data_IF_586578610742
#
_entry.id   IF_586578610742
#
_cell.length_a   1.000
_cell.length_b   1.000
_cell.length_c   1.000
_cell.angle_alpha   90.00
_cell.angle_beta   90.00
_cell.angle_gamma   90.00
#
_symmetry.space_group_name_H-M   'P 1'
#
loop_
_entity.id
_entity.type
_entity.pdbx_description
1 polymer ?
#
# COMPACT_ATOMS: atom_id res chain seq x y z
N UNK A 1 4.39 -27.10 17.58
CA UNK A 1 4.20 -25.56 17.81
C UNK A 1 2.90 -25.46 16.56
N UNK A 2 1.71 -24.98 17.16
CA UNK A 2 0.36 -25.26 16.16
C UNK A 2 0.92 -23.69 15.35
N UNK A 3 0.86 -24.39 14.28
CA UNK A 3 0.50 -23.23 13.02
C UNK A 3 -1.39 -22.91 13.26
N UNK A 4 -0.91 -21.39 13.58
CA UNK A 4 -2.14 -21.14 13.94
C UNK A 4 -3.15 -20.94 12.77
N UNK A 5 -4.26 -21.26 12.49
CA UNK A 5 -5.18 -21.19 11.65
C UNK A 5 -5.50 -19.85 11.34
N UNK A 6 -4.83 -19.68 9.71
CA UNK A 6 -4.62 -18.33 9.07
C UNK A 6 -6.33 -18.31 9.13
N UNK A 7 -6.85 -16.61 9.47
CA UNK A 7 -8.32 -16.78 9.01
C UNK A 7 -8.23 -15.99 7.68
N UNK A 8 -8.94 -16.71 6.64
CA UNK A 8 -9.33 -16.71 5.37
C UNK A 8 -9.84 -15.54 5.24
N UNK A 9 -9.97 -14.11 6.06
CA UNK A 9 -10.30 -12.95 5.60
C UNK A 9 -9.30 -11.67 6.17
N UNK A 10 -8.05 -11.98 6.38
CA UNK A 10 -6.90 -11.60 6.45
C UNK A 10 -5.98 -11.72 5.55
N UNK A 11 -5.23 -10.42 4.79
CA UNK A 11 -4.29 -10.93 4.02
C UNK A 11 -2.54 -10.31 4.77
N UNK A 12 -1.70 -10.88 4.61
CA UNK A 12 -0.84 -10.33 5.47
C UNK A 12 0.13 -9.19 5.03
N UNK A 13 0.72 -8.17 5.48
CA UNK A 13 1.55 -6.88 4.75
C UNK A 13 2.51 -7.31 4.16
N UNK A 14 3.22 -8.50 4.13
CA UNK A 14 4.29 -8.85 3.73
C UNK A 14 5.16 -8.89 4.44
N UNK A 15 5.40 -8.11 5.71
CA UNK A 15 5.99 -7.36 7.11
C UNK A 15 5.49 -8.14 8.20
N UNK A 16 6.26 -10.03 8.74
CA UNK A 16 5.59 -10.52 9.80
C UNK A 16 5.94 -9.65 10.98
N UNK A 17 6.55 -8.82 11.72
CA UNK A 17 6.53 -7.76 12.91
C UNK A 17 5.33 -6.86 12.89
N UNK A 18 5.08 -6.26 11.48
CA UNK A 18 3.98 -5.68 11.41
C UNK A 18 2.74 -6.15 11.36
N UNK A 19 2.57 -7.23 10.81
CA UNK A 19 1.29 -8.13 10.77
C UNK A 19 1.39 -8.57 12.14
N UNK A 20 2.07 -9.11 13.29
CA UNK A 20 2.00 -9.25 15.03
C UNK A 20 2.25 -7.92 15.33
N UNK A 21 1.89 -6.52 15.20
CA UNK A 21 1.26 -5.28 15.53
C UNK A 21 0.08 -5.14 15.39
N UNK A 22 -0.14 -5.76 14.25
CA UNK A 22 -2.02 -5.34 13.48
C UNK A 22 -2.95 -6.67 14.48
N UNK A 23 -3.59 -6.29 14.95
CA UNK A 23 -4.80 -6.68 15.74
C UNK A 23 -5.23 -8.14 15.28
N UNK A 24 -5.39 -8.41 13.79
CA UNK A 24 -5.58 -9.78 13.01
C UNK A 24 -4.76 -10.32 12.51
N UNK A 25 -3.54 -9.81 12.45
CA UNK A 25 -2.18 -10.30 12.20
C UNK A 25 -2.64 -10.07 10.48
N UNK A 26 -2.46 -8.91 10.31
CA UNK A 26 -3.05 -8.87 9.05
C UNK A 26 -4.23 -7.81 8.30
N UNK A 27 -4.33 -7.41 7.07
CA UNK A 27 -5.43 -6.59 6.86
C UNK A 27 -6.38 -7.23 6.68
N UNK A 28 -7.39 -6.18 6.80
CA UNK A 28 -8.48 -7.56 6.48
C UNK A 28 -9.39 -7.20 5.15
N UNK A 29 -9.86 -8.68 4.98
CA UNK A 29 -10.21 -8.25 3.18
C UNK A 29 -11.65 -7.54 2.92
N UNK A 30 -11.75 -6.91 1.86
CA UNK A 30 -12.33 -5.79 1.74
C UNK A 30 -12.13 -3.92 2.50
N UNK A 31 -11.25 -3.99 2.43
CA UNK A 31 -10.56 -2.66 3.43
C UNK A 31 -9.30 -2.06 2.20
N UNK A 32 -9.40 -1.13 2.52
CA UNK A 32 -8.05 0.46 1.76
C UNK A 32 -7.63 0.93 3.25
N UNK A 33 -6.20 0.78 2.43
CA UNK A 33 -5.25 1.56 3.40
C UNK A 33 -4.12 2.46 3.15
N UNK A 34 -4.07 3.20 3.64
CA UNK A 34 -2.93 4.65 3.11
C UNK A 34 -1.90 4.20 3.87
N UNK A 35 -0.35 4.17 3.02
CA UNK A 35 0.89 4.24 3.86
C UNK A 35 1.34 5.67 3.47
N UNK A 36 1.26 6.41 4.32
CA UNK A 36 1.75 8.61 3.96
C UNK A 36 3.14 8.14 4.94
N UNK A 37 3.94 8.97 3.93
CA UNK A 37 5.46 9.42 4.61
C UNK A 37 6.21 10.20 3.89
N UNK A 38 7.14 10.34 5.08
CA UNK A 38 8.09 11.72 4.01
C UNK A 38 9.21 10.72 2.66
N UNK A 39 9.62 11.74 1.78
CA UNK A 39 10.69 11.27 0.84
C UNK A 39 12.00 10.27 1.34
N UNK A 40 11.81 10.14 2.56
CA UNK A 40 13.12 9.48 3.48
C UNK A 40 12.73 8.14 3.61
N UNK A 41 11.26 8.05 4.13
CA UNK A 41 10.83 6.81 4.54
C UNK A 41 10.36 5.53 3.79
N UNK A 42 10.63 5.44 2.49
CA UNK A 42 10.71 4.68 1.80
C UNK A 42 9.57 3.79 1.79
N UNK A 43 8.50 4.13 1.68
CA UNK A 43 6.92 3.69 1.79
C UNK A 43 6.73 3.01 0.43
N UNK A 44 7.11 3.05 -0.65
CA UNK A 44 7.30 2.55 -1.71
C UNK A 44 7.59 0.75 -1.65
N UNK A 45 8.81 0.39 -0.53
CA UNK A 45 8.92 -0.76 -0.32
C UNK A 45 8.07 -1.85 0.89
N UNK A 46 6.81 -0.73 1.55
CA UNK A 46 6.22 -1.27 1.79
C UNK A 46 5.00 -1.80 0.87
N UNK A 47 4.89 -1.07 -0.04
CA UNK A 47 3.55 -1.43 -1.40
C UNK A 47 4.49 -2.71 -1.95
N UNK A 48 5.86 -3.14 -1.93
CA UNK A 48 6.29 -3.89 -2.88
C UNK A 48 6.13 -5.09 -1.98
N UNK A 49 6.21 -4.76 -0.37
CA UNK A 49 6.67 -6.06 0.32
C UNK A 49 4.90 -6.80 -0.17
N UNK A 50 3.79 -5.93 0.31
CA UNK A 50 2.54 -6.55 0.31
C UNK A 50 2.64 -7.12 -1.11
N UNK A 51 2.73 -6.77 -2.73
CA UNK A 51 2.45 -7.92 -4.09
C UNK A 51 3.20 -8.58 -3.44
N UNK A 52 5.26 -8.94 -3.08
CA UNK A 52 5.60 -9.81 -3.01
C UNK A 52 5.13 -10.91 -2.55
N UNK A 53 4.74 -10.81 -0.95
CA UNK A 53 3.87 -11.72 -0.13
C UNK A 53 2.90 -12.34 -1.30
N UNK A 54 1.90 -11.24 -1.63
CA UNK A 54 1.13 -12.28 -2.75
C UNK A 54 1.84 -13.31 -3.45
N UNK A 55 2.53 -12.83 -4.43
CA UNK A 55 3.14 -13.85 -5.34
C UNK A 55 3.81 -14.95 -5.04
N UNK A 56 4.57 -14.70 -3.54
CA UNK A 56 5.24 -15.91 -2.83
C UNK A 56 3.88 -16.77 -2.61
N UNK A 57 2.70 -16.31 -2.22
CA UNK A 57 1.44 -16.66 -1.72
C UNK A 57 0.81 -17.39 -3.16
N UNK A 58 1.70 -17.40 -3.97
CA UNK A 58 0.92 -17.56 -5.11
C UNK A 58 -0.68 -17.00 -5.68
N UNK A 59 -0.78 -16.08 -5.02
CA UNK A 59 -1.83 -14.92 -5.37
C UNK A 59 -1.22 -14.12 -6.68
N UNK A 60 -2.56 -14.09 -7.57
CA UNK A 60 -2.88 -12.83 -8.43
C UNK A 60 -2.84 -11.79 -7.78
N UNK A 61 -2.05 -10.66 -7.96
CA UNK A 61 -2.04 -9.40 -7.04
C UNK A 61 -1.79 -8.29 -8.80
N UNK A 62 -2.60 -7.06 -8.50
CA UNK A 62 -2.76 -6.23 -9.40
C UNK A 62 -1.69 -5.06 -8.63
N UNK A 63 -0.80 -3.99 -9.88
CA UNK A 63 -0.26 -3.01 -9.34
C UNK A 63 -0.35 -1.86 -10.27
N UNK A 64 -1.21 -0.69 -9.73
CA UNK A 64 -1.44 0.33 -10.76
C UNK A 64 -0.24 1.28 -10.50
N UNK A 65 0.66 1.65 -11.33
CA UNK A 65 1.80 2.75 -11.44
C UNK A 65 1.02 4.03 -11.82
N UNK A 66 1.19 4.99 -11.97
CA UNK A 66 1.09 6.07 -12.58
C UNK A 66 2.21 7.02 -12.83
N UNK A 67 3.36 6.90 -12.04
CA UNK A 67 4.25 7.54 -11.76
C UNK A 67 5.75 7.19 -11.99
N UNK A 68 5.76 6.20 -12.05
CA UNK A 68 7.39 5.45 -12.28
C UNK A 68 7.58 4.84 -13.50
N UNK A 69 8.36 5.00 -14.10
CA UNK A 69 8.81 3.71 -15.17
C UNK A 69 8.48 2.22 -14.68
N UNK A 70 7.80 1.66 -15.38
CA UNK A 70 7.81 0.12 -15.26
C UNK A 70 8.92 -0.43 -14.79
N UNK A 71 10.12 -0.32 -15.84
CA UNK A 71 11.52 -0.65 -15.74
C UNK A 71 12.21 -1.02 -14.06
N UNK A 72 12.32 -0.13 -12.93
CA UNK A 72 12.88 -0.30 -11.86
C UNK A 72 12.14 -1.15 -11.09
N UNK A 73 10.43 -1.24 -10.88
CA UNK A 73 9.51 -1.76 -10.36
C UNK A 73 9.83 -3.53 -10.67
N UNK A 74 9.81 -3.54 -11.96
CA UNK A 74 9.76 -4.99 -12.20
C UNK A 74 11.20 -5.42 -12.66
N UNK A 75 12.18 -4.80 -12.40
CA UNK A 75 13.52 -5.03 -11.59
C UNK A 75 13.47 -5.90 -11.02
N UNK A 76 12.97 -4.81 -9.65
CA UNK A 76 13.02 -5.22 -7.93
C UNK A 76 11.77 -6.60 -7.73
N UNK A 77 11.35 -6.89 -8.87
CA UNK A 77 10.02 -8.03 -8.71
C UNK A 77 11.04 -9.79 -9.39
N UNK A 78 11.20 -8.82 -9.98
CA UNK A 78 12.76 -10.19 -11.08
C UNK A 78 13.44 -10.81 -10.47
N UNK A 79 13.97 -9.73 -9.36
CA UNK A 79 15.39 -10.13 -9.03
C UNK A 79 14.68 -11.37 -7.53
N UNK A 80 13.62 -11.18 -6.75
CA UNK A 80 13.19 -11.40 -5.84
C UNK A 80 12.46 -12.74 -6.29
N UNK A 81 11.31 -12.71 -7.29
CA UNK A 81 10.34 -13.79 -7.45
C UNK A 81 10.45 -14.78 -8.49
N UNK A 82 10.07 -16.09 -8.09
CA UNK A 82 10.20 -16.87 -9.84
C UNK A 82 9.90 -16.51 -11.15
N UNK A 83 10.23 -16.82 -11.87
CA UNK A 83 9.78 -16.22 -13.43
C UNK A 83 8.32 -16.60 -13.72
N UNK A 84 7.75 -17.82 -13.25
CA UNK A 84 6.48 -18.53 -13.31
C UNK A 84 5.26 -17.43 -12.33
N UNK A 85 5.52 -16.48 -11.52
CA UNK A 85 5.20 -15.93 -10.59
C UNK A 85 4.72 -14.46 -10.86
N UNK A 86 5.88 -14.22 -12.07
CA UNK A 86 5.45 -12.84 -12.35
C UNK A 86 4.40 -12.67 -13.21
N UNK A 87 3.78 -13.85 -13.98
CA UNK A 87 2.71 -14.10 -14.74
C UNK A 87 1.45 -13.45 -14.18
N UNK A 88 1.30 -13.67 -12.68
CA UNK A 88 0.48 -13.39 -11.96
C UNK A 88 -0.14 -12.10 -11.43
N UNK A 89 1.16 -11.14 -12.02
CA UNK A 89 1.37 -9.70 -11.56
C UNK A 89 0.75 -8.81 -12.43
N UNK A 90 -0.71 -8.68 -12.60
CA UNK A 90 -1.69 -7.94 -13.01
C UNK A 90 -0.75 -6.32 -13.18
N UNK A 91 0.14 -5.89 -13.63
CA UNK A 91 1.08 -4.43 -13.93
C UNK A 91 0.04 -3.83 -15.03
N UNK A 92 -0.35 -2.94 -14.71
CA UNK A 92 -1.04 -1.58 -14.86
C UNK A 92 -0.04 0.18 -15.20
N UNK A 93 0.67 -0.16 -15.77
CA UNK A 93 0.94 1.13 -16.07
C UNK A 93 -0.27 2.51 -16.77
N UNK A 94 -0.57 3.03 -15.83
CA UNK A 94 -2.03 3.63 -15.84
C UNK A 94 -1.31 4.94 -16.79
N UNK A 95 -0.16 5.27 -16.75
CA UNK A 95 0.32 6.67 -17.24
C UNK A 95 0.84 6.80 -18.49
N UNK A 96 1.32 5.76 -19.83
CA UNK A 96 1.56 5.37 -20.30
C UNK A 96 2.53 5.97 -21.99
N UNK A 97 1.86 7.64 -21.54
CA UNK A 97 2.21 8.70 -22.76
C UNK A 97 1.20 9.54 -21.64
N UNK A 98 3.00 10.87 -21.34
CA UNK A 98 2.25 12.22 -20.83
C UNK A 98 1.58 13.18 -21.79
N UNK A 99 0.67 12.58 -22.26
CA UNK A 99 -0.60 13.48 -22.90
C UNK A 99 -1.34 13.67 -22.10
N UNK A 100 -1.41 15.09 -21.97
CA UNK A 100 -2.69 15.74 -20.96
C UNK A 100 -4.39 15.28 -21.48
N UNK A 101 -4.60 14.74 -22.73
CA UNK A 101 -5.47 13.93 -22.66
C UNK A 101 -6.00 12.51 -21.91
N UNK A 102 -4.84 11.70 -21.64
CA UNK A 102 -5.14 10.32 -21.47
C UNK A 102 -4.93 10.76 -19.66
N UNK A 103 -4.30 11.84 -19.34
CA UNK A 103 -4.26 11.98 -17.56
C UNK A 103 -6.18 11.92 -16.96
N UNK A 104 -6.40 12.29 -17.68
CA UNK A 104 -8.78 12.62 -17.40
C UNK A 104 -8.90 11.39 -17.39
N UNK A 105 -8.52 9.80 -18.20
CA UNK A 105 -8.87 9.15 -18.01
C UNK A 105 -8.58 7.69 -17.22
N UNK A 106 -7.42 7.98 -16.38
CA UNK A 106 -6.56 7.10 -15.42
C UNK A 106 -7.92 7.10 -14.49
N UNK A 107 -8.00 7.34 -13.99
CA UNK A 107 -9.40 6.96 -12.68
C UNK A 107 -9.97 5.98 -13.12
N UNK A 108 -10.62 6.42 -14.12
CA UNK A 108 -11.65 5.17 -15.04
C UNK A 108 -10.99 3.85 -15.62
N UNK A 109 -10.12 4.03 -15.75
CA UNK A 109 -9.35 2.94 -16.45
C UNK A 109 -9.19 2.36 -15.43
N UNK A 110 -8.57 2.84 -14.38
CA UNK A 110 -8.11 1.49 -12.97
C UNK A 110 -9.54 1.39 -12.44
N UNK A 111 -10.37 1.87 -12.53
CA UNK A 111 -12.01 1.09 -12.04
C UNK A 111 -12.21 0.25 -12.42
N UNK A 112 -12.27 0.77 -13.91
CA UNK A 112 -12.90 -0.60 -14.95
C UNK A 112 -11.86 -1.77 -14.66
N UNK A 113 -10.54 -1.80 -15.10
CA UNK A 113 -9.60 -3.14 -14.30
C UNK A 113 -10.15 -3.78 -13.11
N UNK A 114 -10.08 -2.74 -12.23
CA UNK A 114 -10.70 -3.64 -10.69
C UNK A 114 -11.52 -4.37 -10.68
N UNK A 115 -12.81 -3.82 -11.56
CA UNK A 115 -13.87 -4.50 -11.69
C UNK A 115 -13.76 -5.78 -12.33
N UNK A 116 -13.05 -5.80 -13.10
CA UNK A 116 -12.17 -7.15 -14.02
C UNK A 116 -11.78 -8.10 -13.45
N UNK A 117 -10.94 -7.95 -12.39
CA UNK A 117 -9.95 -8.67 -11.55
C UNK A 117 -10.91 -9.72 -11.01
N UNK A 118 -10.67 -11.08 -11.20
CA UNK A 118 -11.05 -12.20 -10.71
C UNK A 118 -10.87 -12.48 -9.26
N UNK A 119 -12.00 -12.19 -8.12
CA UNK A 119 -11.85 -12.20 -7.25
C UNK A 119 -11.84 -13.33 -5.84
N UNK A 120 -11.58 -14.40 -6.73
CA UNK A 120 -11.35 -15.49 -6.23
C UNK A 120 -9.50 -15.64 -6.16
N UNK A 121 -9.06 -15.08 -6.97
CA UNK A 121 -7.28 -14.85 -7.52
C UNK A 121 -6.51 -13.94 -6.81
N UNK A 122 -7.65 -13.10 -7.31
CA UNK A 122 -6.87 -11.44 -6.61
C UNK A 122 -7.18 -10.80 -5.11
N UNK A 123 -6.20 -11.36 -4.45
CA UNK A 123 -6.63 -10.75 -2.80
C UNK A 123 -5.95 -9.17 -2.93
N UNK A 124 -4.97 -8.88 -3.30
CA UNK A 124 -4.53 -7.73 -3.34
C UNK A 124 -4.14 -6.46 -4.56
N UNK A 125 -3.89 -5.55 -3.86
CA UNK A 125 -4.05 -4.33 -5.26
C UNK A 125 -2.83 -3.27 -4.51
N UNK A 126 -1.93 -2.72 -5.05
CA UNK A 126 -1.45 -1.62 -5.30
C UNK A 126 -2.02 -0.30 -5.80
N UNK A 127 -2.14 0.28 -5.44
CA UNK A 127 -2.13 1.92 -6.19
C UNK A 127 -0.99 3.10 -5.60
N UNK A 128 0.06 3.53 -6.65
CA UNK A 128 0.77 4.05 -6.53
C UNK A 128 1.21 5.41 -7.63
N UNK A 129 1.33 6.78 -6.77
CA UNK A 129 0.73 7.35 -5.68
C UNK A 129 -0.48 8.00 -5.81
N UNK A 130 -0.83 7.95 -4.56
CA UNK A 130 -1.80 8.98 -4.63
C UNK A 130 -1.70 10.07 -5.15
N UNK A 131 -0.61 10.76 -4.05
CA UNK A 131 -0.13 11.87 -4.37
C UNK A 131 -0.56 12.93 -6.31
N UNK A 132 -0.42 11.98 -7.27
CA UNK A 132 -0.55 12.25 -8.39
C UNK A 132 -2.24 12.65 -8.43
N UNK A 133 -2.98 12.06 -7.95
CA UNK A 133 -4.66 12.11 -8.04
C UNK A 133 -4.62 13.61 -7.49
N UNK A 134 -4.48 13.33 -6.25
CA UNK A 134 -4.39 14.76 -5.10
C UNK A 134 -3.99 16.45 -6.66
N UNK A 135 -2.89 15.79 -7.28
CA UNK A 135 -2.29 17.13 -8.03
C UNK A 135 -2.72 17.35 -9.30
N UNK A 136 -3.50 16.27 -9.57
CA UNK A 136 -4.48 16.27 -11.27
C UNK A 136 -5.31 16.52 -11.41
N UNK A 137 -6.01 16.19 -10.06
CA UNK A 137 -7.63 16.09 -10.16
C UNK A 137 -8.22 16.79 -8.59
N UNK A 138 -7.34 17.15 -7.82
CA UNK A 138 -8.03 18.05 -6.68
C UNK A 138 -8.11 17.04 -5.50
N UNK A 139 -8.59 17.54 -4.25
CA UNK A 139 -9.39 17.00 -3.07
C UNK A 139 -10.46 16.32 -3.34
N UNK A 140 -11.13 16.88 -4.24
CA UNK A 140 -12.61 16.49 -3.96
C UNK A 140 -13.07 14.74 -5.28
N UNK A 141 -12.10 15.41 -6.37
CA UNK A 141 -12.77 14.09 -7.68
C UNK A 141 -11.86 12.70 -6.62
N UNK A 142 -10.35 13.46 -6.33
CA UNK A 142 -9.37 11.97 -5.68
C UNK A 142 -10.40 11.53 -4.35
N UNK A 143 -11.08 12.30 -3.90
CA UNK A 143 -12.31 11.71 -2.59
C UNK A 143 -12.93 10.81 -3.33
N UNK A 144 -13.61 11.32 -4.58
CA UNK A 144 -14.86 10.12 -4.99
C UNK A 144 -14.00 9.24 -5.19
N UNK A 145 -13.05 9.04 -6.20
CA UNK A 145 -11.74 8.11 -6.45
C UNK A 145 -11.84 7.08 -5.27
N UNK A 146 -11.64 7.20 -4.53
CA UNK A 146 -10.76 6.83 -3.20
C UNK A 146 -12.23 5.68 -2.67
N UNK A 147 -13.45 6.63 -2.82
CA UNK A 147 -14.53 6.09 -1.64
C UNK A 147 -14.96 5.02 -3.48
N UNK A 148 -15.05 4.85 -4.76
CA UNK A 148 -14.85 4.02 -5.39
C UNK A 148 -14.24 3.04 -5.67
N UNK A 149 -13.51 2.97 -5.29
CA UNK A 149 -12.28 1.92 -4.58
C UNK A 149 -12.57 1.26 -4.01
N UNK A 150 -13.00 1.61 -2.57
CA UNK A 150 -13.29 1.13 -1.38
C UNK A 150 -14.63 0.49 -1.72
N UNK A 151 -15.63 0.76 -2.43
CA UNK A 151 -16.52 0.20 -2.79
C UNK A 151 -16.39 -1.05 -3.65
N UNK A 152 -15.55 -1.22 -4.59
CA UNK A 152 -15.03 -2.47 -5.41
C UNK A 152 -14.37 -3.26 -4.36
N UNK A 153 -13.47 -2.82 -3.12
CA UNK A 153 -12.62 -3.51 -2.93
C UNK A 153 -13.60 -4.57 -1.52
N UNK A 154 -14.52 -3.33 -1.32
CA UNK A 154 -15.32 -4.17 0.16
C UNK A 154 -16.31 -5.28 -0.89
N UNK A 155 -16.70 -5.08 -2.02
CA UNK A 155 -17.98 -6.03 -3.28
C UNK A 155 -17.21 -7.42 -3.45
N UNK A 156 -15.45 -6.80 -3.62
CA UNK A 156 -14.60 -8.22 -4.30
C UNK A 156 -14.15 -8.53 -2.81
N UNK A 157 -13.62 -8.39 -1.55
CA UNK A 157 -12.96 -9.04 -0.78
C UNK A 157 -11.47 -8.80 -0.95
N UNK A 158 -11.01 -7.64 -1.66
CA UNK A 158 -9.66 -7.59 -1.86
C UNK A 158 -9.29 -6.48 -0.89
N UNK A 159 -7.78 -6.03 -0.78
CA UNK A 159 -6.94 -5.16 -0.30
C UNK A 159 -6.67 -4.01 -0.81
N UNK A 160 -6.71 -3.29 -0.75
CA UNK A 160 -5.93 -1.88 -1.63
C UNK A 160 -5.40 -1.21 -0.49
N UNK A 161 -3.81 -1.19 -1.28
CA UNK A 161 -3.17 -0.15 -0.28
C UNK A 161 -2.60 0.85 -1.44
N UNK A 162 -2.59 2.02 -0.87
CA UNK A 162 -2.46 3.33 -1.34
C UNK A 162 -1.00 3.93 -1.18
N UNK A 163 -0.16 4.47 -1.45
CA UNK A 163 0.64 4.91 -1.45
C UNK A 163 0.83 7.11 -1.46
N UNK A 164 0.88 7.30 -0.55
CA UNK A 164 1.25 9.00 -0.58
C UNK A 164 2.18 9.54 -0.03
N UNK A 165 2.51 10.55 -0.68
CA UNK A 165 4.13 11.31 -0.11
C UNK A 165 3.22 12.83 0.96
N UNK A 166 3.76 12.51 2.29
CA UNK A 166 3.60 13.52 3.45
C UNK A 166 3.90 14.86 3.22
N UNK A 167 2.51 15.54 2.06
CA UNK A 167 3.11 17.20 1.70
C UNK A 167 1.63 17.56 1.64
N UNK A 168 0.85 16.83 2.24
CA UNK A 168 -0.68 17.97 2.31
C UNK A 168 -0.78 19.01 3.58
N UNK A 169 -1.32 19.69 3.84
CA UNK A 169 -1.46 20.64 4.86
C UNK A 169 -2.72 19.65 5.65
N UNK A 170 -2.14 19.87 6.81
CA UNK A 170 -2.78 19.49 7.91
C UNK A 170 -4.57 19.09 7.95
N UNK A 171 -5.13 19.55 7.46
CA UNK A 171 -6.88 19.95 7.31
C UNK A 171 -7.00 18.89 6.05
N UNK A 172 -6.32 19.34 4.68
CA UNK A 172 -6.69 18.33 3.47
C UNK A 172 -5.68 17.13 4.06
N UNK A 173 -5.44 16.88 4.73
CA UNK A 173 -4.65 14.98 4.65
C UNK A 173 -5.68 14.74 6.15
N UNK A 174 -6.30 14.96 6.58
CA UNK A 174 -7.41 14.86 7.75
C UNK A 174 -8.97 14.29 6.56
N UNK A 175 -8.91 15.54 5.53
CA UNK A 175 -10.03 14.68 4.78
C UNK A 175 -9.74 13.95 3.89
N UNK A 176 -8.76 13.61 3.17
CA UNK A 176 -8.05 11.87 2.87
C UNK A 176 -8.14 10.99 3.82
N UNK A 177 -7.58 10.94 5.09
CA UNK A 177 -7.24 10.37 6.03
C UNK A 177 -8.58 9.54 6.45
N UNK A 178 -9.66 10.41 6.38
CA UNK A 178 -10.72 9.80 6.94
C UNK A 178 -11.78 8.97 5.95
N UNK A 179 -11.17 8.61 4.70
CA UNK A 179 -12.07 7.89 4.14
C UNK A 179 -11.31 6.31 3.68
N UNK A 180 -10.19 6.02 4.65
CA UNK A 180 -9.43 5.27 4.37
C UNK A 180 -9.66 4.19 6.28
N UNK A 181 -9.84 2.91 5.74
CA UNK A 181 -10.13 1.70 6.77
C UNK A 181 -8.57 1.90 7.54
N UNK A 182 -7.53 1.48 7.30
CA UNK A 182 -6.01 2.12 7.75
C UNK A 182 -4.72 2.80 7.67
N UNK A 183 -4.34 3.25 8.45
CA UNK A 183 -3.40 4.66 8.04
C UNK A 183 -2.10 4.13 8.93
N UNK A 184 -1.32 4.36 7.92
CA UNK A 184 0.27 3.65 8.48
C UNK A 184 0.99 5.02 8.34
N UNK A 185 1.19 5.79 9.15
CA UNK A 185 2.42 6.84 8.56
C UNK A 185 3.77 6.14 9.13
N UNK A 186 4.76 6.67 8.36
CA UNK A 186 6.05 6.68 8.03
C UNK A 186 7.09 7.78 8.14
N UNK A 187 7.91 8.13 9.04
CA UNK A 187 8.50 9.25 9.11
C UNK A 187 10.08 8.80 9.22
N UNK A 188 10.80 9.52 9.02
CA UNK A 188 12.49 9.72 9.02
C UNK A 188 12.83 10.30 9.94
N UNK A 189 13.77 9.97 11.36
CA UNK A 189 13.68 11.03 12.39
C UNK A 189 15.32 11.20 12.60
N UNK A 190 16.03 11.78 12.45
CA UNK A 190 17.64 12.35 12.49
C UNK A 190 17.83 12.80 13.63
N UNK A 191 18.89 12.26 14.09
CA UNK A 191 18.89 12.74 15.32
C UNK A 191 20.66 12.44 15.27
N UNK A 192 20.97 13.03 16.21
CA UNK A 192 22.97 13.31 16.26
C UNK A 192 23.51 11.98 16.22
N UNK A 193 22.84 11.00 16.81
CA UNK A 193 23.59 9.44 16.68
C UNK A 193 22.73 8.61 15.42
N UNK A 194 22.39 9.28 14.47
CA UNK A 194 22.27 8.46 13.19
C UNK A 194 20.39 9.03 12.39
N UNK A 195 20.07 8.12 11.72
CA UNK A 195 18.81 8.17 10.89
C UNK A 195 17.93 6.77 11.14
N UNK A 196 16.72 7.59 12.04
CA UNK A 196 15.98 6.22 12.52
C UNK A 196 14.46 6.11 11.41
N UNK A 197 14.02 5.08 11.21
CA UNK A 197 12.99 5.01 10.50
C UNK A 197 12.03 4.57 11.94
N UNK A 198 10.68 5.40 11.42
CA UNK A 198 9.46 4.72 12.26
C UNK A 198 8.23 4.47 11.68
N UNK A 199 7.18 3.68 11.91
CA UNK A 199 5.87 3.34 11.25
C UNK A 199 5.07 3.36 12.31
N UNK A 200 4.29 4.48 12.36
CA UNK A 200 2.98 4.34 13.26
C UNK A 200 1.46 4.02 12.51
N UNK A 201 0.97 2.87 13.63
CA UNK A 201 -0.53 2.53 13.27
C UNK A 201 -0.97 3.80 13.83
N UNK A 202 -2.36 4.82 12.73
CA UNK A 202 -3.06 5.54 13.52
C UNK A 202 -4.33 5.77 13.43
N UNK A 203 -4.62 4.28 12.64
CA UNK A 203 -6.16 4.14 12.40
C UNK A 203 -5.99 2.84 11.79
N UNK A 204 -6.61 1.66 12.41
CA UNK A 204 -6.99 0.56 12.64
C UNK A 204 -8.33 0.30 12.70
N UNK A 205 -9.24 -0.03 11.86
CA UNK A 205 -10.86 -0.57 11.51
C UNK A 205 -11.42 -1.25 13.19
N UNK A 206 -11.59 -0.79 14.75
CA UNK A 206 -12.36 -0.89 15.90
C UNK A 206 -11.13 -0.82 16.98
N UNK A 207 -10.10 -0.84 17.06
CA UNK A 207 -9.10 -0.98 18.09
C UNK A 207 -8.10 0.20 18.15
N UNK A 208 -8.21 1.74 18.80
CA UNK A 208 -6.60 2.35 18.56
C UNK A 208 -6.01 1.77 19.87
N UNK A 209 -5.12 0.72 19.16
CA UNK A 209 -3.85 0.98 19.90
C UNK A 209 -2.77 1.40 18.52
N UNK A 210 -2.45 2.75 19.17
CA UNK A 210 -1.37 3.76 18.85
C UNK A 210 -0.20 3.00 19.14
N UNK A 211 0.14 1.87 17.62
CA UNK A 211 1.38 1.00 17.98
C UNK A 211 2.57 1.90 16.91
N UNK A 212 3.89 2.23 17.75
CA UNK A 212 4.75 2.76 16.90
C UNK A 212 5.74 1.67 16.67
N UNK A 213 6.37 1.23 15.66
CA UNK A 213 7.52 0.28 15.15
C UNK A 213 8.61 1.05 14.57
N UNK A 214 9.86 0.73 15.09
CA UNK A 214 10.90 1.00 14.27
C UNK A 214 11.58 0.14 13.63
N UNK A 215 12.22 0.42 11.83
CA UNK A 215 12.32 -0.11 10.45
C UNK A 215 14.00 0.17 10.48
N UNK A 216 14.70 -0.60 9.98
CA UNK A 216 16.06 -0.29 9.21
C UNK A 216 15.59 -0.63 7.74
N UNK A 217 16.31 -0.40 6.75
CA UNK A 217 16.06 -0.55 5.48
C UNK A 217 17.32 -0.72 4.94
N UNK A 218 17.75 -2.61 4.35
CA UNK A 218 19.25 -2.95 3.75
C UNK A 218 18.53 -3.28 2.57
N UNK A 219 19.07 -2.38 1.27
CA UNK A 219 18.79 -2.75 0.12
C UNK A 219 16.89 -2.35 0.42
N UNK A 220 16.74 -3.35 -0.60
CA UNK A 220 15.01 -3.53 -0.69
C UNK A 220 14.48 -3.96 0.34
N UNK A 221 14.88 -4.65 1.63
CA UNK A 221 14.52 -5.62 2.98
C UNK A 221 13.84 -4.17 4.05
N UNK A 222 13.14 -4.71 4.04
CA UNK A 222 12.24 -3.73 5.77
C UNK A 222 12.40 -4.97 6.94
N UNK A 223 13.10 -4.49 7.78
CA UNK A 223 13.50 -5.05 8.98
C UNK A 223 12.55 -4.30 10.24
N UNK A 224 11.44 -4.45 10.20
CA UNK A 224 11.01 -4.18 11.50
C UNK A 224 11.67 -4.30 13.33
N UNK A 225 12.26 -3.84 13.64
CA UNK A 225 13.39 -3.98 14.66
C UNK A 225 12.55 -4.09 16.49
N UNK A 226 11.91 -3.21 16.84
CA UNK A 226 11.08 -3.63 18.00
C UNK A 226 9.57 -2.50 17.86
N UNK A 227 8.72 -2.92 19.00
CA UNK A 227 8.05 -1.60 19.44
C UNK A 227 8.62 -1.30 21.41
N UNK A 228 9.60 -0.19 20.03
CA UNK A 228 10.02 0.76 21.39
C UNK A 228 9.95 2.27 21.72
N UNK A 229 9.11 2.54 22.32
CA UNK A 229 8.91 3.74 23.09
C UNK A 229 10.67 4.28 22.60
N UNK A 230 10.15 5.40 21.90
CA UNK A 230 11.42 6.51 21.57
C UNK A 230 11.49 7.42 22.61
N UNK A 231 11.99 7.47 23.49
CA UNK A 231 11.60 8.15 24.50
C UNK A 231 12.54 9.82 24.35
#
# INVERSE_FOLDING_TARGET
>A
MARGRTDKRVVSSGIERLDEALHNNGFRKGTIILYVGDPGSRKDLFGYHFLLEGLKSKEEVAFYDVEASSDEIMELIEDTVEPDLISKLHFVDACPEYTKFFIRAVPARILEHMRSLDENRVNRVLINPLTFFLEKFGLTDTGDFIIMVRDIAMKKGIVVVFLMADILPERDMQSVIDKFDGIMELQTIRIVEGIYHTISVKKFSVQQKNVQLTYNIDGTLIRVTSTGKII
#
